data_IF_573181667419
#
_entry.id   IF_573181667419
#
_cell.length_a   1.000
_cell.length_b   1.000
_cell.length_c   1.000
_cell.angle_alpha   90.00
_cell.angle_beta   90.00
_cell.angle_gamma   90.00
#
_symmetry.space_group_name_H-M   'P 1'
#
loop_
_entity.id
_entity.type
_entity.pdbx_description
1 polymer ?
#
# COMPACT_ATOMS: atom_id res chain seq x y z
N UNK A 1 -20.06 55.54 -0.88
CA UNK A 1 -20.05 54.34 -0.26
C UNK A 1 -20.03 52.89 -1.07
N UNK A 2 -19.61 51.81 -0.57
CA UNK A 2 -19.15 51.04 -1.39
C UNK A 2 -18.47 50.55 -2.60
N UNK A 3 -16.80 50.68 -2.13
CA UNK A 3 -15.71 49.97 -2.12
C UNK A 3 -15.95 48.50 -0.90
N UNK A 4 -15.76 47.09 -1.20
CA UNK A 4 -15.45 45.98 -1.13
C UNK A 4 -16.78 44.86 -1.32
N UNK A 5 -16.48 44.87 -2.75
CA UNK A 5 -16.50 43.01 -2.85
C UNK A 5 -16.06 42.40 -3.76
N UNK A 6 -14.44 42.31 -3.16
CA UNK A 6 -13.51 41.89 -4.22
C UNK A 6 -12.50 41.08 -2.90
N UNK A 7 -13.47 40.15 -1.62
CA UNK A 7 -12.35 39.37 -1.42
C UNK A 7 -13.45 38.24 -1.13
N UNK A 8 -14.16 37.89 -1.76
CA UNK A 8 -14.60 36.19 -1.49
C UNK A 8 -13.94 35.23 -2.37
N UNK A 9 -13.02 35.66 -3.16
CA UNK A 9 -12.17 34.85 -4.28
C UNK A 9 -11.25 34.30 -4.12
N UNK A 10 -10.60 34.63 -2.45
CA UNK A 10 -9.19 34.44 -2.46
C UNK A 10 -8.89 32.57 -1.52
N UNK A 11 -10.14 32.10 -0.92
CA UNK A 11 -10.39 31.11 -0.15
C UNK A 11 -10.41 30.17 -0.83
N UNK A 12 -10.67 30.01 -2.51
CA UNK A 12 -9.93 28.94 -3.00
C UNK A 12 -8.55 28.31 -2.27
N UNK A 13 -9.51 27.79 -1.08
CA UNK A 13 -8.13 27.07 -0.07
C UNK A 13 -8.38 25.19 -1.65
N UNK A 14 -7.00 25.05 -2.54
CA UNK A 14 -6.52 24.21 -2.66
C UNK A 14 -6.74 22.93 -1.94
N UNK A 15 -7.52 23.00 -1.01
CA UNK A 15 -8.22 21.12 -1.15
C UNK A 15 -7.56 20.02 -2.40
N UNK A 16 -7.01 19.75 -2.38
CA UNK A 16 -6.38 18.67 -2.94
C UNK A 16 -7.08 18.26 -2.74
N UNK A 17 -8.14 17.21 -2.96
CA UNK A 17 -8.86 16.33 -2.12
C UNK A 17 -7.40 14.98 -1.81
N UNK A 18 -7.36 15.23 -0.62
CA UNK A 18 -7.06 13.87 -0.22
C UNK A 18 -7.66 12.59 -1.25
N UNK A 19 -7.02 11.95 -1.27
CA UNK A 19 -7.15 11.08 -2.16
C UNK A 19 -8.22 10.16 -1.00
N UNK A 20 -9.13 9.71 -1.05
CA UNK A 20 -9.98 8.86 -0.04
C UNK A 20 -9.30 7.56 0.50
N UNK A 21 -8.85 7.70 1.98
CA UNK A 21 -8.12 6.44 2.30
C UNK A 21 -8.84 5.01 2.39
N UNK A 22 -7.89 4.03 1.69
CA UNK A 22 -8.76 3.00 1.91
C UNK A 22 -8.94 2.20 2.81
N UNK A 23 -8.70 2.55 3.40
CA UNK A 23 -8.17 1.33 4.96
C UNK A 23 -9.27 0.56 5.22
N UNK A 24 -10.58 1.56 5.02
CA UNK A 24 -12.05 0.80 5.30
C UNK A 24 -12.18 -0.16 4.59
N UNK A 25 -11.95 -0.54 3.14
CA UNK A 25 -12.16 -1.60 2.26
C UNK A 25 -10.96 -2.28 2.52
N UNK A 26 -10.07 -2.16 2.63
CA UNK A 26 -9.14 -3.27 3.14
C UNK A 26 -9.42 -4.03 4.17
N UNK A 27 -9.86 -2.98 5.26
CA UNK A 27 -10.65 -3.89 6.34
C UNK A 27 -11.50 -5.03 6.20
N UNK A 28 -12.39 -4.75 5.67
CA UNK A 28 -13.97 -5.02 5.03
C UNK A 28 -13.40 -6.75 4.47
N UNK A 29 -11.99 -6.57 3.35
CA UNK A 29 -11.79 -8.05 2.77
C UNK A 29 -10.84 -8.69 3.27
N UNK A 30 -10.56 -8.01 4.53
CA UNK A 30 -9.97 -9.07 5.63
C UNK A 30 -8.54 -8.75 6.36
N UNK A 31 -7.82 -7.39 6.18
CA UNK A 31 -6.71 -6.99 6.21
C UNK A 31 -6.55 -5.97 7.67
N UNK A 32 -5.66 -7.15 8.60
CA UNK A 32 -5.42 -6.58 9.72
C UNK A 32 -3.89 -5.16 9.39
N UNK A 33 -4.72 -4.14 10.03
CA UNK A 33 -3.40 -3.15 10.07
C UNK A 33 -2.51 -3.18 11.24
N UNK A 34 -0.99 -3.53 10.88
CA UNK A 34 -0.39 -3.29 11.66
C UNK A 34 0.44 -2.07 12.76
N UNK A 35 0.80 -2.04 13.68
CA UNK A 35 1.69 -1.02 14.52
C UNK A 35 2.18 -0.76 13.78
N UNK A 36 2.19 1.36 13.38
CA UNK A 36 3.63 1.59 13.05
C UNK A 36 4.62 1.46 13.87
N UNK A 37 4.80 1.33 15.18
CA UNK A 37 6.34 1.01 15.25
C UNK A 37 6.63 -0.55 15.10
N UNK A 38 5.70 -1.20 14.48
CA UNK A 38 6.45 -2.87 13.56
C UNK A 38 6.95 -2.42 12.37
N UNK A 39 6.58 -1.27 11.64
CA UNK A 39 6.92 -1.21 10.32
C UNK A 39 8.30 -1.71 9.44
N UNK A 40 9.51 -1.14 10.56
CA UNK A 40 10.72 -1.32 9.90
C UNK A 40 11.21 -2.50 10.44
N UNK A 41 10.47 -3.52 11.40
CA UNK A 41 10.36 -5.03 11.18
C UNK A 41 9.57 -6.03 10.41
N UNK A 42 8.53 -5.55 10.09
CA UNK A 42 7.64 -6.33 9.14
C UNK A 42 8.34 -5.82 7.80
N UNK A 43 8.98 -4.83 7.08
CA UNK A 43 9.18 -4.61 6.45
C UNK A 43 10.81 -5.26 5.87
N UNK A 44 11.46 -5.73 7.00
CA UNK A 44 12.49 -6.26 6.85
C UNK A 44 12.63 -7.38 6.94
N UNK A 45 11.51 -8.15 7.61
CA UNK A 45 11.03 -9.74 7.32
C UNK A 45 10.45 -10.03 5.75
N UNK A 46 9.96 -9.21 5.64
CA UNK A 46 8.68 -9.63 4.43
C UNK A 46 10.18 -9.77 3.01
N UNK A 47 10.93 -8.66 3.09
CA UNK A 47 12.36 -8.81 2.15
C UNK A 47 13.14 -9.96 2.34
N UNK A 48 13.33 -10.03 3.55
CA UNK A 48 14.36 -11.62 4.39
C UNK A 48 13.53 -12.45 3.96
N UNK A 49 11.94 -13.01 3.86
CA UNK A 49 11.55 -13.85 3.62
C UNK A 49 11.50 -14.70 2.12
N UNK A 50 11.48 -13.41 1.50
CA UNK A 50 11.36 -12.99 -0.07
C UNK A 50 12.95 -13.61 -0.60
N UNK A 51 13.92 -13.46 0.22
CA UNK A 51 15.42 -13.60 -0.43
C UNK A 51 15.68 -14.92 0.08
N UNK A 52 15.38 -15.32 1.55
CA UNK A 52 15.51 -16.83 1.96
C UNK A 52 15.01 -17.82 1.46
N UNK A 53 13.46 -17.79 1.18
CA UNK A 53 12.68 -19.14 0.10
C UNK A 53 12.76 -18.33 -1.15
N UNK A 54 13.49 -17.69 -1.85
CA UNK A 54 13.34 -17.20 -2.93
C UNK A 54 12.85 -18.22 -4.27
N UNK A 55 12.78 -19.70 -3.70
CA UNK A 55 12.94 -20.73 -5.27
C UNK A 55 11.23 -21.01 -5.10
N UNK A 56 11.14 -21.02 -3.86
CA UNK A 56 9.54 -20.61 -3.65
C UNK A 56 8.59 -19.47 -3.84
N UNK A 57 9.29 -18.10 -4.30
CA UNK A 57 7.95 -17.26 -4.87
C UNK A 57 8.56 -16.99 -6.07
N UNK A 58 7.67 -16.19 -6.67
CA UNK A 58 7.44 -16.39 -8.10
C UNK A 58 6.56 -14.63 -8.27
N UNK A 59 7.52 -13.95 -9.22
CA UNK A 59 7.02 -12.65 -9.84
C UNK A 59 5.57 -12.45 -10.19
N UNK A 60 4.83 -11.90 -9.62
CA UNK A 60 3.42 -11.83 -10.38
C UNK A 60 3.15 -10.45 -11.26
N UNK A 61 3.40 -9.27 -10.64
CA UNK A 61 3.02 -8.16 -11.05
C UNK A 61 4.33 -7.15 -10.03
N UNK A 62 4.97 -6.28 -11.61
CA UNK A 62 6.00 -5.07 -11.04
C UNK A 62 5.23 -3.93 -11.61
N UNK A 63 5.01 -2.84 -11.19
CA UNK A 63 4.40 -1.57 -11.84
C UNK A 63 4.60 -0.66 -11.08
N UNK A 64 5.10 0.50 -11.89
CA UNK A 64 4.88 1.85 -10.95
C UNK A 64 3.37 2.36 -10.78
N UNK A 65 2.83 2.87 -9.37
CA UNK A 65 1.79 3.43 -9.78
C UNK A 65 1.70 4.34 -8.55
N UNK A 66 1.10 5.53 -9.28
CA UNK A 66 0.60 7.13 -8.34
C UNK A 66 -0.46 6.41 -6.68
N UNK A 67 0.62 6.61 -5.64
CA UNK A 67 -0.06 6.72 -4.54
C UNK A 67 -0.59 8.04 -3.94
N UNK A 68 -1.64 8.69 -3.75
CA UNK A 68 -1.73 9.42 -3.33
C UNK A 68 -2.55 9.68 -2.32
N UNK A 69 -1.91 8.98 -1.26
CA UNK A 69 -1.23 8.81 -0.11
C UNK A 69 -0.22 9.22 0.42
N UNK A 70 0.64 9.11 -0.53
CA UNK A 70 2.22 9.15 -0.79
C UNK A 70 2.68 10.29 -0.68
N UNK A 71 2.12 10.68 -1.94
CA UNK A 71 1.61 12.29 -2.82
C UNK A 71 2.81 12.06 -4.11
N UNK A 72 3.02 10.86 -3.91
CA UNK A 72 4.00 10.57 -5.50
C UNK A 72 4.06 9.20 -5.86
N UNK A 73 4.46 8.66 -7.42
CA UNK A 73 5.11 7.38 -7.59
C UNK A 73 5.27 6.77 -6.44
N UNK A 74 4.63 5.40 -6.49
CA UNK A 74 5.52 4.09 -5.76
C UNK A 74 6.05 2.87 -6.80
N UNK A 75 6.55 2.39 -6.64
CA UNK A 75 7.06 1.10 -7.53
C UNK A 75 6.23 -0.05 -6.24
N UNK A 76 5.16 -1.07 -6.99
CA UNK A 76 4.77 -1.80 -6.93
C UNK A 76 5.59 -3.28 -7.36
N UNK A 77 5.37 -4.51 -6.34
CA UNK A 77 5.99 -5.72 -6.40
C UNK A 77 5.29 -6.79 -5.99
N UNK A 78 4.95 -7.59 -6.69
CA UNK A 78 3.89 -8.59 -6.18
C UNK A 78 4.36 -10.11 -6.35
N UNK A 79 4.46 -10.70 -5.21
CA UNK A 79 4.74 -12.38 -5.37
C UNK A 79 4.18 -13.10 -4.69
N UNK A 80 3.50 -14.47 -5.69
CA UNK A 80 3.05 -15.86 -5.12
C UNK A 80 4.05 -16.46 -4.72
N UNK A 81 3.41 -17.37 -3.73
CA UNK A 81 4.26 -18.60 -2.69
C UNK A 81 4.20 -19.63 -3.75
N UNK A 82 4.70 -20.51 -4.27
CA UNK A 82 4.16 -21.83 -4.65
C UNK A 82 3.62 -22.66 -4.06
N UNK A 83 3.09 -22.71 -2.83
CA UNK A 83 2.73 -23.33 -1.95
C UNK A 83 1.49 -23.36 -1.72
N UNK A 84 1.21 -21.95 -1.54
CA UNK A 84 -0.50 -21.23 -1.52
C UNK A 84 -1.24 -21.71 -2.92
N UNK A 85 -2.29 -21.87 -2.23
CA UNK A 85 -3.17 -22.15 -3.65
C UNK A 85 -4.07 -20.92 -4.47
N UNK A 86 -3.95 -20.43 -5.33
CA UNK A 86 -4.25 -19.57 -5.78
C UNK A 86 -5.63 -19.12 -5.81
N UNK A 87 -6.77 -20.20 -5.21
CA UNK A 87 -7.90 -19.94 -5.00
C UNK A 87 -8.00 -19.41 -3.38
N UNK A 88 -6.82 -19.57 -2.75
CA UNK A 88 -6.19 -19.08 -1.38
C UNK A 88 -6.01 -17.69 -1.34
N UNK A 89 -4.86 -17.46 -2.17
CA UNK A 89 -4.53 -16.14 -2.29
C UNK A 89 -3.49 -16.00 -3.75
N UNK A 90 -4.06 -14.26 -4.14
CA UNK A 90 -3.19 -13.94 -5.20
C UNK A 90 -1.87 -13.20 -4.90
N UNK A 91 -1.02 -12.73 -4.82
CA UNK A 91 0.17 -12.11 -4.49
C UNK A 91 0.46 -12.18 -3.24
N UNK A 92 1.09 -13.40 -2.75
CA UNK A 92 1.21 -13.88 -1.16
C UNK A 92 2.00 -12.42 -0.28
N UNK A 93 2.62 -11.59 -1.26
CA UNK A 93 3.70 -10.90 -0.43
C UNK A 93 3.66 -9.35 -1.58
N UNK A 94 3.23 -8.47 -1.16
CA UNK A 94 3.34 -7.11 -1.68
C UNK A 94 4.46 -6.27 -1.50
N UNK A 95 5.47 -5.78 -1.87
CA UNK A 95 6.54 -4.85 -1.55
C UNK A 95 5.62 -3.40 -2.45
N UNK A 96 5.94 -2.51 -1.24
CA UNK A 96 6.05 -1.13 -1.91
C UNK A 96 6.58 -0.44 -2.04
N UNK A 97 7.33 0.28 -2.82
CA UNK A 97 8.58 1.12 -2.56
C UNK A 97 8.82 2.40 -2.91
N UNK A 98 9.32 3.71 -2.35
CA UNK A 98 9.60 4.60 -3.44
C UNK A 98 10.09 5.01 -4.75
N UNK A 99 9.47 5.48 -5.77
CA UNK A 99 9.67 4.62 -7.11
C UNK A 99 11.30 5.38 -7.74
N UNK A 100 11.67 6.44 -6.53
CA UNK A 100 13.28 6.28 -7.35
C UNK A 100 14.37 6.25 -5.88
N UNK A 101 14.08 6.37 -4.66
CA UNK A 101 14.81 5.94 -3.92
C UNK A 101 14.91 4.18 -3.54
N UNK A 102 14.20 3.57 -3.96
CA UNK A 102 13.61 1.77 -3.89
C UNK A 102 13.45 1.85 -2.22
N UNK A 103 13.14 3.42 -1.18
CA UNK A 103 13.22 3.04 -0.05
C UNK A 103 11.46 1.90 0.38
N UNK A 104 11.56 1.05 1.12
CA UNK A 104 9.62 0.65 1.66
C UNK A 104 9.20 1.51 2.01
N UNK A 105 7.81 1.59 1.32
CA UNK A 105 6.97 2.85 2.21
C UNK A 105 5.89 1.85 2.65
N UNK A 106 5.34 0.66 2.33
CA UNK A 106 4.40 -0.21 2.76
C UNK A 106 4.84 -1.79 2.19
N UNK A 107 4.54 -2.69 2.87
CA UNK A 107 3.95 -4.56 2.94
C UNK A 107 2.95 -4.39 2.89
N UNK A 108 2.28 -5.55 2.22
CA UNK A 108 1.28 -6.53 2.21
C UNK A 108 1.41 -7.80 2.71
N UNK A 109 0.87 -8.71 2.74
CA UNK A 109 1.32 -10.19 3.13
C UNK A 109 0.18 -10.96 3.32
N UNK A 110 0.20 -12.38 2.89
CA UNK A 110 -0.36 -13.22 3.29
C UNK A 110 0.11 -14.38 4.36
N UNK A 111 -0.39 -14.67 5.35
CA UNK A 111 0.37 -15.97 6.01
C UNK A 111 -0.94 -16.68 6.77
N UNK A 112 -1.01 -17.76 6.59
CA UNK A 112 -1.42 -19.26 7.50
C UNK A 112 -3.32 -18.41 7.53
N UNK A 113 -3.95 -18.01 6.09
CA UNK A 113 -5.14 -17.40 6.51
C UNK A 113 -5.64 -16.32 6.74
N UNK A 114 -4.63 -15.33 6.86
CA UNK A 114 -4.50 -13.82 7.53
C UNK A 114 -3.59 -12.55 6.73
N UNK A 115 -4.48 -11.88 5.93
CA UNK A 115 -4.26 -10.68 5.22
C UNK A 115 -3.63 -9.32 6.36
N UNK A 116 -2.56 -9.00 6.08
CA UNK A 116 -1.49 -8.08 6.83
C UNK A 116 -1.21 -7.01 6.09
N UNK A 117 -1.33 -5.44 6.69
CA UNK A 117 -0.41 -4.41 5.65
C UNK A 117 0.28 -3.76 7.05
N UNK A 118 1.29 -3.13 6.53
CA UNK A 118 2.25 -2.45 7.96
C UNK A 118 2.76 -1.36 6.44
N UNK A 119 2.33 0.19 7.13
CA UNK A 119 3.18 0.87 6.17
C UNK A 119 3.73 2.06 7.17
N UNK A 120 4.84 2.85 6.38
CA UNK A 120 5.47 3.92 6.93
C UNK A 120 4.34 5.08 7.39
N UNK A 121 3.70 5.32 8.61
CA UNK A 121 3.33 6.18 9.21
C UNK A 121 3.77 7.88 9.13
N UNK A 122 5.02 8.03 9.16
CA UNK A 122 5.86 9.56 8.78
C UNK A 122 5.67 10.05 7.39
N UNK A 123 5.55 9.05 6.30
CA UNK A 123 5.55 9.25 4.98
C UNK A 123 4.04 8.87 4.51
N UNK A 124 3.28 8.39 5.06
CA UNK A 124 1.87 8.29 4.62
C UNK A 124 0.63 8.09 5.41
N UNK A 125 -0.38 8.33 5.38
CA UNK A 125 -1.15 8.65 6.29
C UNK A 125 -2.20 7.39 6.53
N UNK A 126 -2.28 6.30 5.40
CA UNK A 126 -3.16 5.64 5.25
C UNK A 126 -2.69 4.63 3.96
N UNK A 127 -3.18 3.45 3.74
CA UNK A 127 -2.55 2.41 2.86
C UNK A 127 -2.62 3.06 1.20
N UNK A 128 -1.85 2.76 0.24
CA UNK A 128 -1.27 3.34 -0.55
C UNK A 128 -3.29 2.58 -1.43
N UNK A 129 -3.51 3.08 -2.79
CA UNK A 129 -5.19 2.90 -2.79
C UNK A 129 -4.74 2.29 -3.96
N UNK A 130 -4.69 0.86 -4.10
CA UNK A 130 -4.20 -0.66 -4.37
C UNK A 130 -5.51 -1.56 -4.39
N UNK A 131 -6.53 -1.77 -5.59
CA UNK A 131 -7.40 -2.62 -5.39
C UNK A 131 -7.24 -3.82 -5.95
N UNK A 132 -7.89 -5.07 -4.86
CA UNK A 132 -7.54 -6.41 -5.49
C UNK A 132 -8.42 -6.52 -6.67
N UNK A 133 -7.38 -6.60 -7.91
CA UNK A 133 -8.41 -7.75 -9.13
C UNK A 133 -9.09 -8.41 -9.07
N UNK A 134 -8.65 -9.63 -8.01
CA UNK A 134 -9.04 -10.54 -7.42
C UNK A 134 -9.66 -10.39 -6.03
N UNK A 135 -10.57 -11.19 -5.62
CA UNK A 135 -11.17 -10.91 -4.13
C UNK A 135 -9.86 -11.51 -3.11
N UNK A 136 -9.26 -12.51 -3.75
CA UNK A 136 -8.32 -13.07 -2.53
C UNK A 136 -6.63 -12.53 -2.76
N UNK A 137 -7.25 -11.94 -3.77
CA UNK A 137 -5.71 -10.85 -3.85
C UNK A 137 -5.06 -9.61 -2.86
N UNK A 138 -4.37 -9.10 -2.88
CA UNK A 138 -3.27 -8.35 -1.94
C UNK A 138 -3.67 -7.21 -3.03
N UNK A 139 -3.36 -7.07 -4.46
CA UNK A 139 -3.07 -6.02 -5.35
C UNK A 139 -3.98 -5.55 -5.72
#
# INVERSE_FOLDING_TARGET
>A
MKFITILAAIFSFNIMAKSPCIDRELKSVGFEFRKASKFLKDAKDMKTWLEIDKTNFVDDMSSPVWSAPYGQYVFVESFDHLQTSQMEMFGDVLIISDHFTKEVVEVRWYENGQKYISFNRRVQACATPLFPYADNALF
#
